data_IF_835193476607
#
_entry.id   IF_835193476607
#
_cell.length_a   1.000
_cell.length_b   1.000
_cell.length_c   1.000
_cell.angle_alpha   90.00
_cell.angle_beta   90.00
_cell.angle_gamma   90.00
#
_symmetry.space_group_name_H-M   'P 1'
#
loop_
_entity.id
_entity.type
_entity.pdbx_description
1 polymer ?
#
# COMPACT_ATOMS: atom_id res chain seq x y z
N UNK A 1 -16.70 23.25 -4.44
CA UNK A 1 -16.02 22.35 -3.58
C UNK A 1 -15.59 20.71 -4.52
N UNK A 2 -14.51 20.18 -4.37
CA UNK A 2 -14.61 18.89 -4.90
C UNK A 2 -14.90 18.35 -3.85
N UNK A 3 -15.61 17.55 -4.13
CA UNK A 3 -16.06 16.13 -3.32
C UNK A 3 -15.87 15.12 -3.04
N UNK A 4 -14.84 14.87 -2.41
CA UNK A 4 -13.41 13.26 -2.20
C UNK A 4 -14.61 12.13 -1.94
N UNK A 5 -14.51 11.51 -2.60
CA UNK A 5 -14.43 10.04 -3.06
C UNK A 5 -13.85 9.15 -1.78
N UNK A 6 -14.77 8.66 -1.04
CA UNK A 6 -14.15 7.79 0.04
C UNK A 6 -13.89 6.72 -0.47
N UNK A 7 -12.40 6.16 -0.10
CA UNK A 7 -12.19 4.62 -0.87
C UNK A 7 -12.58 3.86 0.68
N UNK A 8 -12.41 2.36 -0.12
CA UNK A 8 -12.81 1.38 0.77
C UNK A 8 -11.36 1.17 2.29
N UNK A 9 -10.29 1.20 1.56
CA UNK A 9 -9.34 1.42 2.40
C UNK A 9 -8.88 0.07 2.70
N UNK A 10 -7.59 -0.62 3.37
CA UNK A 10 -7.42 -1.46 4.47
C UNK A 10 -8.19 -1.52 5.74
N UNK A 11 -7.89 -2.60 6.31
CA UNK A 11 -8.30 -2.84 7.41
C UNK A 11 -8.01 -1.63 8.73
N UNK A 12 -6.65 -0.78 8.86
CA UNK A 12 -5.82 -0.40 9.29
C UNK A 12 -6.47 0.92 8.89
N UNK A 13 -7.32 1.54 7.80
CA UNK A 13 -7.86 2.95 7.58
C UNK A 13 -8.97 2.52 6.75
N UNK A 14 -10.33 2.00 7.00
CA UNK A 14 -10.85 1.42 6.71
C UNK A 14 -11.80 3.29 7.13
N UNK A 15 -12.51 3.39 5.98
CA UNK A 15 -13.43 4.81 5.76
C UNK A 15 -12.53 6.09 5.63
N UNK A 16 -11.41 6.01 5.88
CA UNK A 16 -10.10 6.88 6.60
C UNK A 16 -9.96 7.90 4.95
N UNK A 17 -9.81 6.79 3.79
CA UNK A 17 -8.89 7.44 3.15
C UNK A 17 -9.81 7.93 1.76
N UNK A 18 -9.35 8.94 1.16
CA UNK A 18 -10.18 10.13 0.88
C UNK A 18 -9.29 10.49 -1.15
N UNK A 19 -10.06 10.01 -2.08
CA UNK A 19 -9.62 10.66 -2.84
C UNK A 19 -9.51 12.21 -3.56
N UNK A 20 -9.58 13.05 -3.70
CA UNK A 20 -9.13 13.82 -4.40
C UNK A 20 -8.75 14.21 -5.64
N UNK A 21 -9.66 14.31 -6.68
CA UNK A 21 -8.65 14.54 -8.20
C UNK A 21 -8.32 13.33 -8.34
N UNK A 22 -6.44 13.41 -8.59
CA UNK A 22 -5.13 12.47 -8.68
C UNK A 22 -4.62 12.18 -7.44
N UNK A 23 -5.24 12.53 -6.44
CA UNK A 23 -4.65 12.78 -5.40
C UNK A 23 -5.06 11.57 -4.00
N UNK A 24 -4.85 11.04 -3.19
CA UNK A 24 -5.34 10.13 -2.61
C UNK A 24 -4.79 10.72 -1.40
N UNK A 25 -5.76 11.02 -0.08
CA UNK A 25 -5.38 11.29 1.50
C UNK A 25 -5.47 10.44 2.41
N UNK A 26 -4.51 9.75 3.00
CA UNK A 26 -4.52 8.78 4.49
C UNK A 26 -4.15 9.48 5.90
N UNK A 27 -4.46 8.79 6.53
CA UNK A 27 -3.79 9.09 7.72
C UNK A 27 -2.21 9.29 8.08
N UNK A 28 -1.67 9.96 8.19
CA UNK A 28 -0.40 9.74 8.20
C UNK A 28 -0.08 8.98 9.91
N UNK A 29 1.16 8.52 10.04
CA UNK A 29 1.74 7.40 11.21
C UNK A 29 3.24 7.80 11.41
N UNK A 30 3.62 7.18 12.11
CA UNK A 30 5.16 7.59 12.88
C UNK A 30 6.22 6.86 11.67
N UNK A 31 5.61 6.15 10.66
CA UNK A 31 6.39 4.70 9.24
C UNK A 31 6.47 6.24 8.87
N UNK A 32 5.64 7.11 8.07
CA UNK A 32 5.42 7.95 7.36
C UNK A 32 6.67 8.23 6.31
N UNK A 33 7.56 9.17 6.82
CA UNK A 33 9.17 9.57 6.51
C UNK A 33 9.99 8.03 5.84
N UNK A 34 9.50 6.95 6.56
CA UNK A 34 10.46 5.58 5.57
C UNK A 34 9.56 5.67 4.67
N UNK A 35 7.85 5.52 4.65
CA UNK A 35 7.39 4.66 3.01
C UNK A 35 7.63 5.82 2.54
N UNK A 36 7.78 7.16 2.86
CA UNK A 36 7.66 8.19 1.47
C UNK A 36 9.31 8.11 0.84
N UNK A 37 10.39 7.66 1.86
CA UNK A 37 11.72 7.34 1.08
C UNK A 37 11.96 6.45 0.22
N UNK A 38 11.37 5.02 0.40
CA UNK A 38 11.49 3.63 -0.27
C UNK A 38 10.07 4.51 -1.23
N UNK A 39 9.34 4.66 -1.15
CA UNK A 39 8.34 5.14 -2.15
C UNK A 39 9.06 5.62 -3.75
N UNK A 40 10.11 7.11 -3.06
CA UNK A 40 10.74 7.84 -3.83
C UNK A 40 11.91 6.78 -4.57
N UNK A 41 13.13 6.74 -3.70
CA UNK A 41 13.42 4.94 -4.22
C UNK A 41 13.17 4.37 -4.78
N UNK A 42 11.78 3.69 -5.13
CA UNK A 42 11.49 2.83 -6.03
C UNK A 42 11.33 3.08 -7.38
N UNK A 43 10.81 4.51 -7.09
CA UNK A 43 10.84 5.76 -8.35
C UNK A 43 11.70 5.87 -9.05
N UNK A 44 12.61 6.03 -8.14
CA UNK A 44 14.45 6.43 -9.14
C UNK A 44 14.59 5.47 -9.22
N UNK A 45 14.62 4.46 -8.75
CA UNK A 45 15.08 2.95 -9.81
C UNK A 45 14.07 2.67 -10.97
N UNK A 46 12.72 3.55 -11.26
CA UNK A 46 12.23 2.77 -12.55
C UNK A 46 10.85 2.52 -12.25
N UNK A 47 10.40 1.66 -11.09
CA UNK A 47 9.48 1.37 -10.98
C UNK A 47 7.99 2.18 -10.41
N UNK A 48 7.48 1.91 -12.00
CA UNK A 48 6.35 3.21 -11.09
C UNK A 48 4.87 2.31 -10.85
N UNK A 49 5.17 0.87 -10.26
CA UNK A 49 3.92 0.30 -9.49
C UNK A 49 3.43 0.82 -8.52
N UNK A 50 4.37 1.73 -7.64
CA UNK A 50 4.31 2.70 -6.49
C UNK A 50 3.35 3.76 -6.65
N UNK A 51 2.69 4.70 -5.85
CA UNK A 51 2.29 6.04 -6.16
C UNK A 51 3.53 6.80 -5.59
N UNK A 52 3.33 7.98 -6.35
CA UNK A 52 4.19 8.75 -5.73
C UNK A 52 4.12 9.77 -4.70
N UNK A 53 4.45 9.69 -3.86
CA UNK A 53 4.24 10.99 -2.48
C UNK A 53 4.72 12.03 -2.92
N UNK A 54 3.59 13.14 -2.47
CA UNK A 54 3.35 14.36 -2.42
C UNK A 54 3.13 15.20 -1.28
N UNK A 55 3.79 14.35 0.07
CA UNK A 55 3.89 15.38 1.06
C UNK A 55 3.24 14.94 1.85
N UNK A 56 2.83 16.22 2.88
CA UNK A 56 1.92 16.30 4.00
C UNK A 56 0.83 17.08 4.16
N UNK A 57 -0.32 16.59 4.26
CA UNK A 57 -1.51 18.27 4.08
C UNK A 57 -1.79 18.99 5.57
N UNK A 58 -2.30 20.02 5.45
CA UNK A 58 -2.46 20.79 6.48
C UNK A 58 -3.11 19.71 7.53
N UNK A 59 -3.84 19.15 7.74
CA UNK A 59 -4.52 17.73 8.42
C UNK A 59 -3.45 16.72 9.58
N UNK A 60 -2.37 17.08 8.95
CA UNK A 60 -1.54 15.74 8.94
C UNK A 60 -1.85 14.41 8.42
N UNK A 61 -2.20 14.35 6.66
CA UNK A 61 -2.37 13.15 6.38
C UNK A 61 -1.81 13.41 5.15
N UNK A 62 -1.02 12.12 4.93
CA UNK A 62 -0.22 11.84 3.41
C UNK A 62 -1.00 11.97 2.09
N UNK A 63 -0.54 12.42 1.70
CA UNK A 63 -0.88 12.59 0.27
C UNK A 63 -0.30 12.03 -0.74
N UNK A 64 -0.29 11.30 -1.63
CA UNK A 64 -0.04 10.42 -2.51
C UNK A 64 -0.62 10.48 -4.31
N UNK A 65 -0.10 10.24 -5.38
CA UNK A 65 -0.72 10.36 -6.41
C UNK A 65 -1.50 9.01 -6.39
N UNK A 66 -3.13 9.00 -7.20
CA UNK A 66 -3.65 7.99 -7.42
C UNK A 66 -3.55 7.34 -8.93
N UNK A 67 -3.35 6.01 -8.42
CA UNK A 67 -2.74 4.96 -9.90
C UNK A 67 -4.14 4.33 -9.83
N UNK A 68 -4.50 4.92 -11.24
CA UNK A 68 -5.54 4.09 -11.69
C UNK A 68 -5.53 2.87 -11.74
N UNK A 69 -6.60 2.25 -11.64
CA UNK A 69 -6.52 0.59 -11.50
C UNK A 69 -7.91 0.03 -11.00
N UNK A 70 -8.68 -0.98 -11.55
CA UNK A 70 -9.25 -2.08 -10.39
C UNK A 70 -8.89 -2.92 -9.42
N UNK A 71 -9.18 -2.64 -8.31
CA UNK A 71 -8.62 -3.71 -7.18
C UNK A 71 -9.78 -5.07 -6.86
N UNK A 72 -9.75 -6.31 -6.47
CA UNK A 72 -10.41 -7.02 -6.08
C UNK A 72 -11.25 -7.05 -5.04
N UNK A 73 -11.95 -6.52 -4.74
CA UNK A 73 -12.72 -6.09 -3.48
C UNK A 73 -14.01 -7.05 -3.00
N UNK A 74 -14.36 -7.70 -1.80
CA UNK A 74 -15.98 -8.47 -1.71
C UNK A 74 -16.94 -7.92 -2.94
N UNK A 75 -17.93 -9.03 -3.38
CA UNK A 75 -17.42 -10.23 -3.37
C UNK A 75 -16.35 -10.21 -4.72
N UNK A 76 -15.87 -10.88 -4.72
CA UNK A 76 -14.29 -10.93 -5.55
C UNK A 76 -14.65 -11.84 -6.92
N UNK A 77 -14.29 -10.73 -8.15
CA UNK A 77 -14.55 -11.01 -9.74
C UNK A 77 -14.16 -12.69 -9.86
N UNK A 78 -14.34 -12.71 -10.76
CA UNK A 78 -13.49 -14.07 -11.38
C UNK A 78 -12.36 -13.82 -11.62
N UNK A 79 -11.84 -12.49 -12.36
CA UNK A 79 -10.50 -12.28 -12.93
C UNK A 79 -9.51 -12.27 -12.02
N UNK A 80 -9.75 -12.09 -10.77
CA UNK A 80 -9.20 -11.98 -9.66
C UNK A 80 -8.60 -13.50 -9.18
N UNK A 81 -8.83 -14.07 -9.73
CA UNK A 81 -8.90 -15.92 -9.61
C UNK A 81 -7.83 -16.38 -10.43
N UNK A 82 -7.63 -15.57 -11.99
CA UNK A 82 -6.98 -15.57 -12.86
C UNK A 82 -5.70 -16.17 -12.84
N UNK A 83 -4.85 -17.49 -13.38
CA UNK A 83 -3.48 -17.69 -13.06
C UNK A 83 -3.04 -16.70 -13.93
N UNK A 84 -3.11 -15.96 -14.74
CA UNK A 84 -2.70 -14.37 -15.28
C UNK A 84 -2.52 -13.61 -14.91
N UNK A 85 -3.48 -13.51 -13.70
CA UNK A 85 -3.21 -12.50 -12.23
C UNK A 85 -2.11 -12.62 -11.36
N UNK A 86 -1.93 -13.69 -11.32
CA UNK A 86 -1.35 -14.76 -10.46
C UNK A 86 0.34 -14.41 -10.93
N UNK A 87 0.55 -14.69 -12.01
CA UNK A 87 1.60 -14.49 -12.63
C UNK A 87 2.10 -12.73 -12.76
N UNK A 88 1.20 -12.23 -13.24
CA UNK A 88 1.00 -10.53 -13.27
C UNK A 88 1.85 -10.10 -11.81
N UNK A 89 0.95 -10.73 -10.58
CA UNK A 89 1.19 -10.06 -9.18
C UNK A 89 2.53 -10.57 -9.13
N UNK A 90 3.00 -12.03 -9.53
CA UNK A 90 4.46 -12.34 -8.97
C UNK A 90 5.60 -11.36 -9.49
N UNK A 91 5.17 -11.31 -11.16
CA UNK A 91 6.36 -10.30 -11.72
C UNK A 91 5.85 -8.93 -11.17
N UNK A 92 5.27 -8.21 -10.63
CA UNK A 92 5.28 -7.31 -10.06
C UNK A 92 6.21 -6.81 -8.87
N UNK A 93 5.76 -7.59 -7.87
CA UNK A 93 6.42 -8.10 -6.64
C UNK A 93 7.81 -8.18 -6.89
N UNK A 94 8.23 -9.26 -8.15
CA UNK A 94 9.31 -9.13 -8.50
C UNK A 94 10.38 -7.86 -8.79
N UNK A 95 10.01 -7.31 -9.34
CA UNK A 95 9.87 -5.83 -10.18
C UNK A 95 10.39 -5.07 -9.04
N UNK A 96 9.13 -5.16 -8.20
CA UNK A 96 9.33 -4.18 -6.63
C UNK A 96 10.37 -4.55 -5.46
N UNK A 97 10.61 -5.80 -5.76
CA UNK A 97 11.85 -6.41 -4.84
C UNK A 97 13.21 -6.04 -5.49
N UNK A 98 13.66 -6.03 -6.85
CA UNK A 98 15.04 -5.82 -7.42
C UNK A 98 15.15 -4.33 -7.23
N UNK A 99 13.67 -3.47 -7.41
CA UNK A 99 14.09 -2.01 -7.73
C UNK A 99 14.04 -1.21 -6.47
N UNK A 100 14.04 -2.26 -4.97
CA UNK A 100 14.34 -1.78 -3.41
C UNK A 100 15.70 -2.24 -2.90
N UNK A 101 16.17 -3.29 -3.87
CA UNK A 101 17.41 -3.77 -3.36
C UNK A 101 18.65 -3.46 -2.62
N UNK A 102 18.87 -2.54 -2.86
CA UNK A 102 19.68 -1.31 -2.93
C UNK A 102 19.27 -0.35 -1.74
N UNK A 103 18.14 -0.26 -1.54
CA UNK A 103 17.91 1.04 -0.58
C UNK A 103 17.72 1.08 0.71
N UNK A 104 18.53 2.10 1.29
CA UNK A 104 19.00 2.54 2.75
C UNK A 104 18.01 3.05 3.19
N UNK A 105 17.62 2.98 4.37
CA UNK A 105 16.79 3.32 5.36
C UNK A 105 17.30 4.97 5.89
N UNK A 106 16.29 5.75 6.21
CA UNK A 106 16.81 6.91 7.12
C UNK A 106 17.30 6.29 8.30
N UNK A 107 18.17 7.38 8.74
CA UNK A 107 18.84 6.47 10.38
C UNK A 107 17.63 6.57 11.27
N UNK A 108 16.80 7.57 11.15
CA UNK A 108 15.68 7.87 12.07
C UNK A 108 14.04 7.22 11.81
N UNK A 109 14.54 5.95 10.99
CA UNK A 109 13.77 5.29 10.36
C UNK A 109 12.99 4.74 11.84
N UNK A 110 10.94 4.66 11.30
CA UNK A 110 10.57 4.05 12.47
C UNK A 110 10.12 2.51 11.84
N UNK A 111 10.25 1.27 12.11
CA UNK A 111 9.60 0.35 11.65
C UNK A 111 8.28 -0.01 12.36
N UNK A 112 7.54 -0.71 11.46
CA UNK A 112 6.14 -1.53 11.80
C UNK A 112 6.57 -2.68 11.61
N UNK A 113 7.05 -3.64 13.13
CA UNK A 113 7.86 -5.17 13.12
C UNK A 113 6.58 -6.45 12.66
N UNK A 114 5.42 -5.63 13.30
CA UNK A 114 3.92 -6.45 13.62
C UNK A 114 3.80 -8.04 11.82
N UNK A 115 4.41 -7.73 10.98
CA UNK A 115 4.04 -8.69 10.08
C UNK A 115 5.86 -8.92 9.44
N UNK A 116 6.79 -8.81 10.38
CA UNK A 116 8.33 -8.65 10.18
C UNK A 116 8.89 -10.04 9.97
N UNK A 117 9.41 -10.79 9.16
CA UNK A 117 10.37 -11.93 9.23
C UNK A 117 10.88 -12.34 10.52
N UNK A 118 10.83 -13.06 11.34
CA UNK A 118 11.00 -13.10 12.96
C UNK A 118 12.80 -13.46 13.21
N UNK A 119 13.55 -13.62 11.65
CA UNK A 119 14.79 -13.80 11.78
C UNK A 119 15.37 -12.42 10.88
N UNK A 120 14.73 -11.36 10.59
CA UNK A 120 14.96 -10.03 9.60
C UNK A 120 15.38 -10.73 7.90
N UNK A 121 15.19 -9.58 7.01
CA UNK A 121 15.70 -9.94 5.92
C UNK A 121 16.50 -8.89 5.31
N UNK A 122 16.78 -9.05 4.54
CA UNK A 122 17.79 -8.58 3.57
C UNK A 122 17.34 -7.40 2.53
N UNK A 123 15.98 -7.21 2.63
CA UNK A 123 15.29 -6.56 1.50
C UNK A 123 13.95 -5.86 2.20
N UNK A 124 13.63 -4.87 1.83
CA UNK A 124 12.03 -4.80 2.31
C UNK A 124 11.09 -5.17 1.12
N UNK A 125 10.44 -6.12 2.02
CA UNK A 125 9.15 -6.50 1.79
C UNK A 125 7.97 -5.86 1.67
N UNK A 126 6.71 -6.12 0.65
CA UNK A 126 5.36 -5.62 0.63
C UNK A 126 4.72 -6.39 1.96
N UNK A 127 4.84 -7.63 2.48
CA UNK A 127 4.54 -7.94 3.50
C UNK A 127 2.78 -8.34 3.84
N UNK A 128 2.33 -7.56 2.71
CA UNK A 128 1.03 -8.07 3.17
C UNK A 128 -0.02 -8.00 1.74
N UNK A 129 0.58 -9.02 0.92
CA UNK A 129 0.33 -8.78 -0.34
C UNK A 129 -0.86 -10.39 -0.09
N UNK A 130 -2.33 -9.75 0.19
CA UNK A 130 -3.39 -10.69 0.80
C UNK A 130 -4.38 -11.08 -0.09
N UNK A 131 -4.86 -12.25 -0.36
CA UNK A 131 -6.08 -12.64 -0.93
C UNK A 131 -7.20 -11.91 0.17
N UNK A 132 -7.38 -12.23 1.31
CA UNK A 132 -7.98 -12.13 2.23
C UNK A 132 -9.36 -11.73 2.68
N UNK A 133 -10.54 -12.75 2.89
CA UNK A 133 -11.88 -11.89 3.75
C UNK A 133 -11.38 -12.39 5.01
N UNK A 134 -11.28 -10.99 5.76
CA UNK A 134 -11.59 -11.15 7.01
C UNK A 134 -12.27 -12.19 7.92
N UNK A 135 -12.22 -13.55 8.60
CA UNK A 135 -12.55 -14.20 9.26
C UNK A 135 -13.52 -14.09 10.20
N UNK A 136 -14.27 -12.79 10.05
CA UNK A 136 -15.70 -12.27 10.84
C UNK A 136 -16.78 -11.84 10.36
N UNK A 137 -18.27 -12.79 10.53
CA UNK A 137 -19.09 -11.54 9.32
C UNK A 137 -19.36 -10.69 9.83
N UNK A 138 -19.26 -9.94 8.35
CA UNK A 138 -20.06 -8.56 8.65
C UNK A 138 -21.41 -8.46 8.15
N UNK A 139 -22.07 -7.88 9.11
CA UNK A 139 -23.78 -7.87 8.42
C UNK A 139 -23.98 -7.07 7.02
N UNK A 140 -25.26 -7.50 6.43
CA UNK A 140 -25.35 -7.44 5.33
C UNK A 140 -25.31 -6.33 4.25
N UNK A 141 -25.38 -5.09 5.06
CA UNK A 141 -25.90 -3.47 5.06
C UNK A 141 -24.73 -2.76 4.30
N UNK A 142 -25.11 -2.67 3.17
CA UNK A 142 -23.87 -1.26 1.79
C UNK A 142 -22.92 -2.39 1.12
N UNK A 143 -23.72 -2.81 0.08
CA UNK A 143 -23.31 -2.40 -1.06
C UNK A 143 -22.78 -1.40 -1.85
N UNK A 144 -21.43 -1.13 -1.80
CA UNK A 144 -21.58 0.45 -2.72
C UNK A 144 -19.99 0.01 -3.54
N UNK A 145 -19.93 0.08 -5.19
CA UNK A 145 -18.85 -0.16 -6.21
C UNK A 145 -17.30 0.25 -5.00
N UNK A 146 -16.81 -0.50 -5.04
CA UNK A 146 -15.42 0.16 -4.06
C UNK A 146 -14.02 0.05 -4.95
N UNK A 147 -12.67 1.02 -5.49
CA UNK A 147 -11.63 0.84 -5.79
C UNK A 147 -11.00 0.70 -4.06
N UNK A 148 -9.68 0.06 -3.91
CA UNK A 148 -9.06 0.37 -2.70
C UNK A 148 -7.15 0.83 -3.14
N UNK A 149 -6.88 1.33 -2.05
CA UNK A 149 -5.60 1.87 -2.40
C UNK A 149 -4.82 0.67 -1.34
N UNK A 150 -3.53 -0.29 -2.35
CA UNK A 150 -3.07 -1.62 -2.23
C UNK A 150 -1.91 -1.26 -0.92
N UNK A 151 -1.12 0.06 -0.45
CA UNK A 151 0.17 0.55 -0.06
C UNK A 151 -0.24 0.60 1.53
N UNK A 152 -1.00 0.35 2.24
CA UNK A 152 -1.60 0.91 3.35
C UNK A 152 -0.58 -0.09 4.29
N UNK A 153 0.15 -1.09 3.79
CA UNK A 153 0.97 -2.06 5.32
C UNK A 153 2.01 -2.47 4.61
N UNK A 154 3.09 -1.97 3.16
CA UNK A 154 3.78 -2.04 2.49
C UNK A 154 5.14 -1.88 3.83
N UNK A 155 5.75 -2.78 4.88
CA UNK A 155 6.83 -2.36 5.94
C UNK A 155 7.33 -3.13 6.33
N UNK A 156 8.92 -4.01 5.76
CA UNK A 156 9.68 -4.78 7.05
C UNK A 156 10.84 -4.88 6.22
N UNK A 157 11.87 -4.36 6.57
CA UNK A 157 13.18 -4.79 6.77
C UNK A 157 13.49 -4.40 7.62
N UNK A 158 14.53 -5.18 8.71
CA UNK A 158 15.46 -5.02 10.19
C UNK A 158 16.59 -5.18 9.25
N UNK A 159 17.49 -4.26 9.35
CA UNK A 159 18.85 -4.30 9.19
C UNK A 159 19.64 -4.53 10.04
N UNK A 160 20.92 -5.67 10.31
CA UNK A 160 21.52 -5.55 10.98
C UNK A 160 22.25 -4.55 11.47
N UNK A 161 22.49 -4.08 12.91
CA UNK A 161 23.07 -2.92 13.68
C UNK A 161 24.67 -3.34 13.24
#
# INVERSE_FOLDING_TARGET
MNDGEVLAGGVANAGAIIRIGDEVRRPASAQTELVFSLLEHARSNGFTGVPEPLGIDEQGRERLRYIPGDVAIPPFPKWSLSPGLLASVSRLLRAFHDAVADFVPPANAVWNTELAHPDGGRIVGHNDVCRRPPTRPLSPSLVSRRRSAPWSRAQSASFPR
#
